data_IF_397928290526
#
_entry.id   IF_397928290526
#
_cell.length_a   1.000
_cell.length_b   1.000
_cell.length_c   1.000
_cell.angle_alpha   90.00
_cell.angle_beta   90.00
_cell.angle_gamma   90.00
#
_symmetry.space_group_name_H-M   'P 1'
#
loop_
_entity.id
_entity.type
_entity.pdbx_description
1 polymer ?
#
# COMPACT_ATOMS: atom_id res chain seq x y z
N UNK A 1 3.73 9.52 -101.83
CA UNK A 1 5.05 9.86 -101.51
C UNK A 1 5.11 10.10 -99.90
N UNK A 2 6.46 9.84 -99.72
CA UNK A 2 6.71 9.86 -98.09
C UNK A 2 5.95 9.39 -97.12
N UNK A 3 6.36 8.41 -96.40
CA UNK A 3 7.13 7.25 -95.68
C UNK A 3 6.36 8.23 -94.02
N UNK A 4 6.33 7.00 -93.05
CA UNK A 4 6.50 7.53 -91.80
C UNK A 4 7.22 7.14 -90.65
N UNK A 5 7.55 8.44 -89.73
CA UNK A 5 8.55 8.09 -88.74
C UNK A 5 7.89 7.60 -87.37
N UNK A 6 9.29 6.95 -87.32
CA UNK A 6 9.26 5.81 -85.61
C UNK A 6 9.50 6.43 -84.32
N UNK A 7 8.75 5.76 -83.55
CA UNK A 7 9.67 4.99 -82.15
C UNK A 7 10.51 6.29 -81.16
N UNK A 8 9.23 5.91 -79.82
CA UNK A 8 9.89 5.97 -78.60
C UNK A 8 8.72 4.79 -77.27
N UNK A 9 9.99 3.69 -77.02
CA UNK A 9 10.65 3.67 -76.43
C UNK A 9 10.34 3.70 -74.71
N UNK A 10 9.51 2.24 -74.22
CA UNK A 10 9.70 2.35 -72.97
C UNK A 10 10.62 2.17 -71.73
N UNK A 11 10.67 3.07 -70.99
CA UNK A 11 11.26 2.57 -69.96
C UNK A 11 11.52 2.17 -68.85
N UNK A 12 12.47 1.03 -68.25
CA UNK A 12 11.76 -0.18 -67.64
C UNK A 12 12.90 0.46 -66.29
N UNK A 13 12.44 0.25 -64.93
CA UNK A 13 13.12 0.25 -63.81
C UNK A 13 14.45 -0.53 -63.67
N UNK A 14 15.54 -0.56 -62.84
CA UNK A 14 16.69 -0.98 -62.56
C UNK A 14 16.73 -2.09 -61.01
N UNK A 15 16.97 -3.42 -61.80
CA UNK A 15 17.19 -4.24 -60.48
C UNK A 15 18.79 -4.05 -59.95
N UNK A 16 18.14 -4.19 -58.65
CA UNK A 16 19.39 -3.92 -57.83
C UNK A 16 20.68 -5.08 -57.46
N UNK A 17 21.99 -4.15 -57.70
CA UNK A 17 23.10 -5.14 -58.15
C UNK A 17 23.07 -5.95 -56.11
N UNK A 18 24.37 -6.57 -56.43
CA UNK A 18 24.55 -7.56 -55.08
C UNK A 18 25.90 -7.21 -54.43
N UNK A 19 26.80 -6.83 -53.67
CA UNK A 19 28.04 -6.53 -53.41
C UNK A 19 28.37 -6.63 -52.30
N UNK A 20 29.14 -7.92 -51.23
CA UNK A 20 30.42 -7.51 -50.80
C UNK A 20 29.83 -7.69 -49.19
N UNK A 21 30.38 -8.94 -48.49
CA UNK A 21 30.10 -9.81 -47.03
C UNK A 21 31.59 -10.11 -47.60
N UNK A 22 32.64 -9.45 -46.33
CA UNK A 22 33.62 -10.02 -46.43
C UNK A 22 34.36 -9.08 -44.64
N UNK A 23 34.79 -10.17 -43.79
CA UNK A 23 36.35 -9.83 -43.05
C UNK A 23 36.05 -8.31 -42.10
N UNK A 24 35.51 -8.84 -40.98
CA UNK A 24 36.13 -8.35 -39.72
C UNK A 24 36.44 -9.61 -38.66
N UNK A 25 37.40 -10.29 -38.69
CA UNK A 25 38.14 -10.73 -36.98
C UNK A 25 38.82 -10.06 -36.66
N UNK A 26 38.86 -9.69 -35.04
CA UNK A 26 39.26 -9.31 -33.87
C UNK A 26 39.28 -8.64 -33.21
N UNK A 27 39.31 -8.86 -32.20
CA UNK A 27 39.68 -8.48 -30.99
C UNK A 27 39.67 -7.16 -29.88
N UNK A 28 38.52 -7.62 -28.57
CA UNK A 28 38.87 -7.07 -27.47
C UNK A 28 38.65 -7.64 -26.13
N UNK A 29 39.18 -8.03 -25.41
CA UNK A 29 39.87 -8.20 -24.32
C UNK A 29 38.69 -8.10 -22.84
N UNK A 30 38.75 -8.96 -22.46
CA UNK A 30 38.34 -9.24 -20.76
C UNK A 30 37.56 -8.10 -19.85
N UNK A 31 36.36 -8.26 -19.08
CA UNK A 31 36.11 -7.68 -17.94
C UNK A 31 35.54 -8.49 -17.26
N UNK A 32 35.81 -8.81 -16.22
CA UNK A 32 35.61 -9.20 -14.34
C UNK A 32 34.25 -9.53 -14.55
N UNK A 33 33.33 -10.66 -14.12
CA UNK A 33 32.45 -11.27 -13.40
C UNK A 33 32.46 -11.20 -12.07
N UNK A 34 32.25 -10.82 -11.52
CA UNK A 34 31.72 -10.05 -9.91
C UNK A 34 30.41 -11.02 -9.80
N UNK A 35 30.05 -11.88 -9.18
CA UNK A 35 28.52 -12.22 -8.33
C UNK A 35 28.33 -11.81 -7.41
N UNK A 36 27.25 -10.69 -7.36
CA UNK A 36 26.28 -10.22 -6.15
C UNK A 36 25.47 -11.12 -5.84
N UNK A 37 25.80 -11.74 -4.80
CA UNK A 37 25.03 -12.55 -3.91
C UNK A 37 24.23 -11.68 -3.22
N UNK A 38 22.54 -11.36 -3.53
CA UNK A 38 21.44 -10.65 -3.01
C UNK A 38 20.94 -11.68 -2.21
N UNK A 39 21.00 -12.09 -1.02
CA UNK A 39 19.70 -12.97 -0.09
C UNK A 39 18.20 -11.57 0.13
N UNK A 40 17.43 -12.44 -0.34
CA UNK A 40 16.03 -11.51 -0.04
C UNK A 40 15.43 -12.64 0.93
N UNK A 41 14.87 -11.87 2.13
CA UNK A 41 14.38 -12.60 3.03
C UNK A 41 12.50 -12.38 3.17
N UNK A 42 11.78 -13.14 3.03
CA UNK A 42 10.35 -12.67 3.65
C UNK A 42 9.55 -12.33 2.24
N UNK A 43 8.25 -12.73 2.45
CA UNK A 43 7.09 -13.05 3.18
C UNK A 43 6.11 -14.61 2.73
N UNK A 44 5.80 -15.32 3.76
CA UNK A 44 4.02 -15.63 3.50
C UNK A 44 2.91 -16.25 2.75
N UNK A 45 3.14 -17.44 2.33
CA UNK A 45 2.35 -18.31 2.05
C UNK A 45 1.33 -19.25 3.05
N UNK A 46 0.84 -19.02 3.56
CA UNK A 46 -0.35 -19.62 4.65
C UNK A 46 -0.73 -20.67 3.38
N UNK A 47 -0.31 -22.45 4.59
CA UNK A 47 -1.34 -23.74 4.20
C UNK A 47 -1.95 -24.03 5.19
N UNK A 48 -2.81 -23.84 5.02
CA UNK A 48 -4.07 -24.85 5.44
C UNK A 48 -3.57 -26.22 5.89
N UNK A 49 -3.87 -26.95 7.03
CA UNK A 49 -3.64 -28.43 7.01
C UNK A 49 -4.02 -28.71 8.30
N UNK A 50 -5.26 -29.37 8.43
CA UNK A 50 -6.12 -30.64 9.06
C UNK A 50 -4.90 -31.31 10.23
N UNK A 51 -5.23 -31.10 11.44
CA UNK A 51 -4.71 -32.36 12.16
C UNK A 51 -4.79 -32.30 13.95
N UNK A 52 -5.68 -33.43 13.98
CA UNK A 52 -6.62 -34.05 15.45
C UNK A 52 -5.43 -34.11 15.92
N UNK A 53 -5.54 -33.62 17.18
CA UNK A 53 -4.97 -34.19 18.47
C UNK A 53 -6.14 -34.42 19.69
N UNK A 54 -6.46 -35.31 19.58
CA UNK A 54 -7.14 -36.51 20.87
C UNK A 54 -5.43 -36.52 21.95
N UNK A 55 -6.04 -36.31 23.40
CA UNK A 55 -4.57 -36.35 24.47
C UNK A 55 -4.91 -35.84 25.71
N UNK A 56 -5.51 -36.78 26.01
CA UNK A 56 -5.14 -37.32 27.92
C UNK A 56 -4.90 -36.32 29.00
N UNK A 57 -5.66 -35.43 29.63
CA UNK A 57 -5.00 -35.44 30.72
C UNK A 57 -4.72 -36.19 32.03
N UNK A 58 -3.84 -36.00 32.72
CA UNK A 58 -3.13 -36.62 33.64
C UNK A 58 -3.85 -36.97 34.67
N UNK A 59 -2.89 -38.03 35.51
CA UNK A 59 -3.59 -38.83 36.85
C UNK A 59 -3.26 -38.11 37.88
N UNK A 60 -4.28 -38.41 38.74
CA UNK A 60 -4.44 -38.12 40.40
C UNK A 60 -4.01 -39.27 41.20
N UNK A 61 -2.94 -38.60 42.00
CA UNK A 61 -2.34 -39.64 43.26
C UNK A 61 -2.36 -39.00 44.34
N UNK A 62 -3.01 -38.58 45.52
CA UNK A 62 -2.53 -39.89 46.95
C UNK A 62 -2.12 -39.25 47.20
N UNK A 63 -1.61 -38.48 48.01
CA UNK A 63 -0.28 -38.31 49.45
C UNK A 63 -1.24 -38.71 50.30
N UNK A 64 -0.62 -40.30 51.41
CA UNK A 64 -1.44 -39.91 52.92
C UNK A 64 -0.16 -39.21 53.98
N UNK A 65 -1.41 -38.75 54.75
CA UNK A 65 -0.99 -38.00 56.02
C UNK A 65 -0.80 -39.06 57.33
N UNK A 66 0.15 -39.94 57.49
CA UNK A 66 -0.26 -40.35 59.25
C UNK A 66 0.42 -39.22 60.02
N UNK A 67 -0.14 -38.78 61.07
CA UNK A 67 0.16 -38.58 62.56
C UNK A 67 0.22 -39.13 63.37
N UNK A 68 1.10 -39.05 64.28
CA UNK A 68 1.16 -39.55 65.74
C UNK A 68 1.06 -38.50 66.95
N UNK A 69 1.21 -38.59 67.88
CA UNK A 69 0.26 -37.45 68.95
C UNK A 69 1.15 -37.29 70.37
N UNK A 70 0.88 -36.08 70.12
CA UNK A 70 1.47 -35.28 71.86
C UNK A 70 -0.02 -35.90 72.95
N UNK A 71 0.89 -36.44 73.55
CA UNK A 71 0.84 -36.54 75.05
C UNK A 71 0.89 -35.85 75.79
N UNK A 72 0.37 -34.75 76.54
CA UNK A 72 0.51 -34.10 77.86
C UNK A 72 -0.06 -34.54 79.27
N UNK A 73 0.92 -35.14 79.73
CA UNK A 73 0.47 -35.38 81.42
C UNK A 73 1.36 -34.30 82.12
N UNK A 74 0.23 -33.84 82.84
CA UNK A 74 0.65 -32.37 83.59
C UNK A 74 0.26 -33.29 85.05
N UNK A 75 0.99 -33.75 86.05
CA UNK A 75 1.06 -34.53 87.36
C UNK A 75 2.07 -34.06 88.34
N UNK A 76 1.85 -33.13 88.99
CA UNK A 76 2.88 -32.36 90.01
C UNK A 76 1.90 -33.87 91.30
N UNK A 77 3.39 -33.68 92.56
CA UNK A 77 3.46 -34.26 93.36
C UNK A 77 4.17 -33.71 94.21
N UNK A 78 3.33 -32.85 95.31
CA UNK A 78 3.63 -32.88 96.75
C UNK A 78 5.05 -32.46 97.62
N UNK A 79 5.42 -31.72 98.11
CA UNK A 79 6.68 -31.39 99.17
C UNK A 79 6.12 -32.30 100.19
N UNK A 80 7.49 -33.09 99.83
CA UNK A 80 7.51 -34.24 101.13
C UNK A 80 9.16 -33.03 101.54
N UNK A 81 9.37 -33.14 103.18
CA UNK A 81 10.05 -32.93 103.95
C UNK A 81 11.49 -33.55 103.19
N UNK A 82 12.78 -32.33 103.97
CA UNK A 82 13.98 -32.15 103.24
C UNK A 82 14.67 -33.03 104.42
N UNK A 83 14.77 -34.35 104.05
CA UNK A 83 15.77 -35.43 104.73
C UNK A 83 17.41 -34.87 103.81
N UNK A 84 18.69 -34.84 104.41
CA UNK A 84 19.83 -33.96 104.25
C UNK A 84 20.36 -35.70 104.35
N UNK A 85 20.73 -36.35 102.69
CA UNK A 85 22.06 -36.94 102.50
C UNK A 85 23.72 -37.11 102.76
N UNK A 86 24.32 -38.16 103.21
CA UNK A 86 25.67 -37.85 103.32
C UNK A 86 25.98 -38.02 101.42
N UNK A 87 27.06 -37.17 101.09
CA UNK A 87 27.69 -36.87 99.50
C UNK A 87 28.89 -38.46 99.77
N UNK A 88 28.42 -39.19 99.06
CA UNK A 88 29.49 -40.56 98.93
C UNK A 88 30.72 -40.16 98.60
N UNK A 89 30.93 -39.66 98.22
CA UNK A 89 32.87 -38.34 97.77
C UNK A 89 33.08 -38.21 99.17
N UNK A 90 32.46 -37.02 99.80
CA UNK A 90 33.54 -36.68 100.70
C UNK A 90 32.45 -36.49 102.14
N UNK A 91 31.73 -37.63 102.28
CA UNK A 91 30.76 -38.00 103.45
C UNK A 91 30.37 -36.56 104.66
N UNK A 92 30.42 -35.37 103.95
CA UNK A 92 29.16 -34.19 104.54
C UNK A 92 27.93 -34.73 104.21
N UNK A 93 27.44 -34.44 105.18
CA UNK A 93 25.61 -34.32 105.00
C UNK A 93 25.28 -33.04 104.61
N UNK A 94 24.47 -33.12 103.52
CA UNK A 94 23.92 -31.62 102.95
C UNK A 94 22.37 -31.71 102.23
N UNK A 95 21.54 -30.92 102.15
CA UNK A 95 20.41 -30.77 101.42
C UNK A 95 19.88 -31.26 100.06
N UNK A 96 21.45 -31.13 99.47
CA UNK A 96 21.46 -31.69 97.94
C UNK A 96 22.56 -32.52 98.33
N UNK A 97 21.92 -33.20 96.87
CA UNK A 97 22.81 -34.46 96.71
C UNK A 97 24.27 -34.81 96.05
N UNK A 98 25.42 -33.45 96.32
CA UNK A 98 26.47 -33.58 95.76
C UNK A 98 26.52 -31.91 96.03
N UNK A 99 27.77 -32.19 97.44
CA UNK A 99 28.72 -30.75 97.72
C UNK A 99 28.95 -30.51 96.55
N UNK A 100 29.37 -28.83 96.73
CA UNK A 100 29.76 -27.77 95.84
C UNK A 100 31.31 -28.72 95.13
N UNK A 101 31.99 -28.95 96.06
CA UNK A 101 33.53 -29.62 95.43
C UNK A 101 32.88 -30.95 94.48
N UNK A 102 32.24 -31.41 94.90
CA UNK A 102 31.89 -32.99 94.15
C UNK A 102 31.35 -32.47 92.42
N UNK A 103 30.52 -31.35 92.95
CA UNK A 103 29.87 -31.23 91.34
C UNK A 103 30.75 -30.31 90.59
N UNK A 104 31.58 -29.60 91.46
CA UNK A 104 32.80 -28.93 90.67
C UNK A 104 33.74 -30.09 90.27
N UNK A 105 34.01 -31.33 90.37
CA UNK A 105 35.04 -31.96 89.68
C UNK A 105 33.71 -32.93 88.74
N UNK A 106 32.87 -33.69 89.00
CA UNK A 106 32.11 -34.06 88.09
C UNK A 106 31.79 -32.94 86.84
N UNK A 107 32.01 -32.02 86.90
CA UNK A 107 31.56 -31.14 85.80
C UNK A 107 32.81 -30.70 84.71
N UNK A 108 33.39 -30.70 85.90
CA UNK A 108 35.28 -30.98 85.29
C UNK A 108 35.41 -32.10 84.44
N UNK A 109 35.21 -33.20 84.85
CA UNK A 109 35.39 -34.28 84.43
C UNK A 109 34.47 -34.75 82.95
N UNK A 110 33.18 -34.40 83.23
CA UNK A 110 32.31 -34.13 81.98
C UNK A 110 32.84 -33.47 80.76
N UNK A 111 33.28 -32.41 81.03
CA UNK A 111 33.78 -31.41 80.17
C UNK A 111 35.51 -31.77 79.31
N UNK A 112 36.27 -32.94 81.05
CA UNK A 112 37.76 -33.13 80.07
C UNK A 112 36.86 -34.54 78.72
N UNK A 113 35.78 -34.95 79.38
CA UNK A 113 35.68 -36.00 78.71
C UNK A 113 34.79 -35.74 76.83
N UNK A 114 33.96 -34.50 77.49
CA UNK A 114 33.72 -34.27 76.49
C UNK A 114 34.56 -33.44 75.08
N UNK A 115 35.63 -32.96 75.87
CA UNK A 115 37.05 -32.37 74.93
C UNK A 115 37.59 -33.83 74.22
N UNK A 116 37.68 -34.28 74.98
CA UNK A 116 38.52 -35.91 74.28
C UNK A 116 37.78 -36.55 73.18
N UNK A 117 36.06 -36.70 73.62
CA UNK A 117 35.49 -37.16 72.11
C UNK A 117 35.39 -36.11 71.08
N UNK A 118 35.35 -34.70 71.52
CA UNK A 118 35.28 -33.68 70.36
C UNK A 118 36.89 -33.64 69.62
N UNK A 119 38.09 -34.34 70.46
CA UNK A 119 39.70 -34.52 69.75
C UNK A 119 39.04 -35.58 69.11
N UNK A 120 38.96 -36.45 69.36
CA UNK A 120 38.64 -37.65 68.42
C UNK A 120 37.82 -37.54 67.14
N UNK A 121 36.56 -36.80 67.51
CA UNK A 121 35.71 -36.27 66.72
C UNK A 121 36.58 -35.91 65.60
N UNK A 122 37.56 -34.86 65.75
CA UNK A 122 38.08 -33.64 64.99
C UNK A 122 39.09 -35.01 64.21
N UNK A 123 40.39 -35.81 64.85
CA UNK A 123 40.95 -36.65 64.36
C UNK A 123 40.36 -37.33 63.14
N UNK A 124 38.87 -38.05 63.36
CA UNK A 124 38.52 -39.31 62.45
C UNK A 124 37.90 -37.97 61.41
N UNK A 125 37.25 -36.75 61.80
CA UNK A 125 37.09 -36.00 60.30
C UNK A 125 38.28 -35.88 59.82
N UNK A 126 39.29 -35.32 60.23
CA UNK A 126 40.26 -35.26 59.50
C UNK A 126 41.04 -36.21 58.85
N UNK A 127 40.92 -37.48 59.43
CA UNK A 127 41.38 -39.00 58.54
C UNK A 127 40.11 -38.77 57.34
N UNK A 128 39.05 -38.75 57.22
CA UNK A 128 37.96 -38.67 56.57
C UNK A 128 37.94 -37.81 54.97
N UNK A 129 38.38 -36.51 55.85
CA UNK A 129 38.53 -35.23 54.63
C UNK A 129 39.91 -35.96 54.10
N UNK A 130 41.33 -36.58 54.13
CA UNK A 130 42.10 -36.73 53.49
C UNK A 130 41.86 -37.78 52.65
N UNK A 131 41.12 -38.89 53.05
CA UNK A 131 40.76 -40.10 52.26
C UNK A 131 39.89 -39.37 51.31
N UNK A 132 39.00 -38.89 51.49
CA UNK A 132 37.85 -37.99 50.52
C UNK A 132 38.63 -37.10 49.45
N UNK A 133 39.85 -36.43 49.81
CA UNK A 133 41.06 -35.61 49.17
C UNK A 133 41.55 -36.59 48.20
N UNK A 134 42.03 -37.60 48.52
CA UNK A 134 42.77 -38.92 47.83
C UNK A 134 41.83 -39.57 46.71
N UNK A 135 40.56 -39.09 47.21
CA UNK A 135 39.41 -40.25 46.28
C UNK A 135 38.89 -39.11 45.20
N UNK A 136 39.00 -38.05 45.41
CA UNK A 136 38.25 -36.72 44.67
C UNK A 136 38.37 -36.78 43.26
N UNK A 137 39.80 -36.36 43.31
CA UNK A 137 40.48 -36.31 41.67
C UNK A 137 40.21 -37.38 40.82
N UNK A 138 39.99 -38.49 41.37
CA UNK A 138 39.61 -40.11 40.73
C UNK A 138 38.10 -40.08 40.33
N UNK A 139 37.04 -39.06 41.24
CA UNK A 139 35.78 -38.99 40.94
C UNK A 139 35.48 -38.09 39.70
N UNK A 140 36.20 -37.15 39.75
CA UNK A 140 36.12 -36.02 38.57
C UNK A 140 37.03 -36.74 37.88
N UNK A 141 37.90 -37.04 37.79
CA UNK A 141 38.14 -37.56 36.05
C UNK A 141 37.28 -38.63 35.85
N UNK A 142 36.91 -39.17 36.32
CA UNK A 142 35.51 -40.14 36.33
C UNK A 142 34.15 -39.65 35.32
N UNK A 143 34.28 -38.52 36.22
CA UNK A 143 33.02 -38.17 35.43
C UNK A 143 33.25 -37.22 34.46
N UNK A 144 34.60 -36.43 34.32
CA UNK A 144 34.87 -36.07 33.15
C UNK A 144 34.56 -37.08 31.77
N UNK A 145 35.68 -37.71 32.19
CA UNK A 145 35.93 -39.30 30.96
C UNK A 145 34.17 -39.64 30.62
N UNK A 146 33.42 -39.56 31.70
CA UNK A 146 32.15 -39.77 30.91
C UNK A 146 31.53 -38.67 30.52
N UNK A 147 31.54 -38.09 30.52
CA UNK A 147 30.68 -36.67 30.13
C UNK A 147 31.32 -36.42 28.74
N UNK A 148 32.09 -36.53 28.47
CA UNK A 148 33.30 -36.52 27.39
C UNK A 148 33.03 -37.86 26.14
N UNK A 149 32.80 -38.86 27.12
CA UNK A 149 32.04 -40.12 25.80
C UNK A 149 30.71 -39.60 25.69
N UNK A 150 29.73 -39.54 26.34
CA UNK A 150 28.28 -39.11 26.35
C UNK A 150 28.60 -38.13 25.36
N UNK A 151 29.23 -36.80 25.44
CA UNK A 151 29.45 -35.56 23.92
C UNK A 151 29.96 -36.73 22.86
N UNK A 152 30.45 -36.85 22.93
CA UNK A 152 31.06 -37.84 21.52
C UNK A 152 30.22 -38.43 21.01
N UNK A 153 29.69 -39.18 21.66
CA UNK A 153 28.11 -40.06 21.29
C UNK A 153 27.23 -39.01 20.87
N UNK A 154 26.77 -38.11 21.75
CA UNK A 154 25.92 -37.23 21.23
C UNK A 154 25.95 -36.61 19.81
N UNK A 155 27.63 -36.18 19.61
CA UNK A 155 28.01 -35.89 18.90
C UNK A 155 28.25 -36.33 17.01
N UNK A 156 28.14 -37.61 17.68
CA UNK A 156 28.05 -38.84 16.23
C UNK A 156 26.44 -39.09 15.98
N UNK A 157 25.65 -39.20 16.92
CA UNK A 157 24.42 -39.02 16.49
C UNK A 157 23.80 -37.93 15.51
N UNK A 158 24.49 -36.58 16.00
CA UNK A 158 24.33 -35.27 15.20
C UNK A 158 24.64 -35.29 13.99
N UNK A 159 25.66 -36.07 13.77
CA UNK A 159 26.20 -36.52 12.25
C UNK A 159 25.55 -37.27 11.46
N UNK A 160 25.29 -38.16 12.37
CA UNK A 160 23.95 -39.51 11.35
C UNK A 160 22.89 -38.50 10.71
N UNK A 161 22.13 -38.09 11.73
CA UNK A 161 21.24 -36.95 11.25
C UNK A 161 21.31 -35.97 10.61
N UNK A 162 22.68 -35.34 10.08
CA UNK A 162 22.71 -34.41 9.40
C UNK A 162 23.47 -35.06 8.09
N UNK A 163 24.05 -36.33 8.06
CA UNK A 163 24.34 -37.11 6.57
C UNK A 163 23.03 -37.61 6.04
N UNK A 164 22.09 -37.97 6.81
CA UNK A 164 20.43 -38.50 6.31
C UNK A 164 19.64 -37.35 5.80
N UNK A 165 19.42 -36.22 6.72
CA UNK A 165 18.98 -35.47 6.10
C UNK A 165 19.22 -34.55 5.20
N UNK A 166 21.15 -34.65 4.72
CA UNK A 166 21.22 -34.09 3.42
C UNK A 166 21.45 -35.05 2.22
N UNK A 167 21.54 -36.38 2.78
CA UNK A 167 20.51 -37.21 1.89
C UNK A 167 19.49 -37.25 0.63
N UNK A 168 18.27 -36.73 1.71
CA UNK A 168 17.16 -36.56 1.95
C UNK A 168 16.83 -35.18 0.70
N UNK A 169 18.14 -34.33 1.24
CA UNK A 169 17.73 -33.05 0.75
C UNK A 169 18.56 -33.48 -1.03
N UNK A 170 19.37 -33.96 -1.56
CA UNK A 170 20.04 -33.93 -2.30
C UNK A 170 19.10 -34.89 -3.37
N UNK A 171 18.00 -35.88 -2.76
CA UNK A 171 16.68 -36.72 -3.32
C UNK A 171 16.00 -36.10 -3.77
N UNK A 172 15.40 -34.86 -2.89
CA UNK A 172 14.62 -33.80 -2.90
C UNK A 172 14.93 -32.97 -4.25
N UNK A 173 16.35 -32.42 -4.71
CA UNK A 173 16.77 -31.80 -5.30
C UNK A 173 16.79 -32.38 -6.83
N UNK A 174 17.38 -33.70 -6.60
CA UNK A 174 17.21 -34.39 -8.16
C UNK A 174 15.72 -34.91 -8.48
N UNK A 175 14.56 -34.87 -7.90
CA UNK A 175 13.17 -35.00 -8.05
C UNK A 175 12.54 -33.40 -8.64
N UNK A 176 13.06 -32.57 -7.74
CA UNK A 176 12.69 -31.02 -8.71
C UNK A 176 13.25 -31.03 -10.10
N UNK A 177 14.62 -31.27 -10.01
CA UNK A 177 15.33 -31.50 -11.42
C UNK A 177 14.57 -32.65 -12.74
N UNK A 178 14.25 -33.27 -12.37
CA UNK A 178 13.00 -33.80 -12.80
C UNK A 178 12.19 -33.48 -13.49
N UNK A 179 11.33 -32.79 -12.72
CA UNK A 179 10.16 -32.13 -12.34
C UNK A 179 10.02 -30.99 -13.46
N UNK A 180 11.25 -30.65 -13.46
CA UNK A 180 11.38 -29.17 -14.80
C UNK A 180 12.00 -29.64 -15.70
N UNK A 181 12.74 -30.58 -16.27
CA UNK A 181 12.89 -31.04 -17.17
C UNK A 181 11.66 -31.31 -17.72
N UNK A 182 11.06 -31.89 -17.22
CA UNK A 182 9.73 -32.48 -17.79
C UNK A 182 8.80 -31.22 -18.26
N UNK A 183 8.37 -30.68 -17.61
CA UNK A 183 7.90 -29.24 -17.30
C UNK A 183 8.29 -28.38 -18.71
N UNK A 184 9.81 -28.12 -18.80
CA UNK A 184 10.76 -27.42 -19.90
C UNK A 184 10.08 -28.62 -21.74
N UNK A 185 10.06 -29.67 -21.51
CA UNK A 185 9.62 -30.68 -22.39
C UNK A 185 8.25 -30.57 -22.85
N UNK A 186 7.65 -30.62 -21.99
CA UNK A 186 5.46 -30.42 -21.65
C UNK A 186 5.52 -28.65 -22.97
N UNK A 187 5.86 -27.73 -22.52
CA UNK A 187 6.29 -26.33 -22.90
C UNK A 187 6.83 -26.50 -24.24
N UNK A 188 8.08 -27.46 -24.45
CA UNK A 188 8.88 -26.56 -26.07
C UNK A 188 7.55 -27.88 -27.10
N UNK A 189 6.88 -28.74 -26.79
CA UNK A 189 5.68 -29.69 -27.30
C UNK A 189 4.53 -28.88 -27.63
N UNK A 190 4.18 -28.04 -26.41
CA UNK A 190 3.17 -27.27 -26.65
C UNK A 190 3.50 -25.85 -27.35
N UNK A 191 4.87 -25.48 -27.17
CA UNK A 191 5.37 -24.61 -28.16
C UNK A 191 5.23 -24.80 -29.72
N UNK A 192 5.73 -26.55 -29.73
CA UNK A 192 5.61 -26.65 -31.07
C UNK A 192 4.14 -26.93 -32.05
N UNK A 193 3.23 -27.11 -30.94
CA UNK A 193 1.48 -27.08 -31.32
C UNK A 193 1.30 -25.51 -31.60
N UNK A 194 1.61 -24.38 -31.19
CA UNK A 194 1.22 -22.77 -31.11
C UNK A 194 2.03 -22.89 -32.60
N UNK A 195 2.96 -22.97 -32.80
CA UNK A 195 3.97 -22.44 -33.64
C UNK A 195 3.87 -23.22 -35.02
N UNK A 196 2.77 -23.95 -35.08
CA UNK A 196 1.88 -24.55 -36.17
C UNK A 196 1.63 -23.34 -37.27
N UNK A 197 1.62 -23.18 -38.37
CA UNK A 197 1.64 -21.73 -39.16
C UNK A 197 -0.14 -21.69 -39.81
N UNK A 198 -0.91 -23.05 -39.43
CA UNK A 198 -1.92 -23.28 -39.60
C UNK A 198 -3.20 -22.73 -38.51
N UNK A 199 -2.59 -22.41 -37.58
CA UNK A 199 -3.81 -21.53 -36.65
C UNK A 199 -3.68 -20.36 -36.18
N UNK A 200 -2.26 -19.57 -36.68
CA UNK A 200 -2.21 -17.99 -36.76
C UNK A 200 -2.83 -17.37 -37.59
N UNK A 201 -2.74 -17.82 -38.78
CA UNK A 201 -3.89 -17.20 -39.83
C UNK A 201 -5.31 -17.02 -39.28
N UNK A 202 -6.16 -17.57 -38.92
CA UNK A 202 -7.81 -17.45 -38.27
C UNK A 202 -7.60 -16.01 -37.29
N UNK A 203 -6.26 -16.34 -36.19
CA UNK A 203 -6.22 -15.65 -35.75
C UNK A 203 -6.15 -13.81 -35.74
N UNK A 204 -4.81 -14.21 -36.58
CA UNK A 204 -4.35 -12.54 -37.29
C UNK A 204 -5.65 -12.26 -38.10
N UNK A 205 -6.21 -13.04 -38.35
CA UNK A 205 -7.23 -12.17 -39.56
C UNK A 205 -8.76 -11.79 -38.62
N UNK A 206 -8.45 -12.70 -37.72
CA UNK A 206 -9.82 -12.21 -36.28
C UNK A 206 -9.35 -10.89 -35.94
N UNK A 207 -8.40 -10.51 -35.58
CA UNK A 207 -7.57 -9.57 -34.77
C UNK A 207 -7.47 -8.42 -35.97
N UNK A 208 -7.27 -8.37 -37.23
CA UNK A 208 -7.01 -7.65 -38.63
C UNK A 208 -8.39 -7.17 -38.44
N UNK A 209 -10.00 -7.76 -38.37
CA UNK A 209 -11.10 -7.61 -38.41
C UNK A 209 -12.12 -7.10 -37.55
N UNK A 210 -11.34 -7.50 -35.96
CA UNK A 210 -11.55 -6.36 -34.96
C UNK A 210 -10.70 -5.00 -34.79
N UNK A 211 -9.40 -4.81 -35.22
CA UNK A 211 -9.12 -3.45 -35.76
C UNK A 211 -10.07 -2.60 -36.56
N UNK A 212 -10.26 -3.39 -37.85
CA UNK A 212 -11.40 -2.67 -38.79
C UNK A 212 -12.34 -2.22 -38.18
N UNK A 213 -12.97 -3.13 -37.62
CA UNK A 213 -14.37 -2.57 -37.00
C UNK A 213 -13.77 -1.56 -35.97
N UNK A 214 -12.65 -1.53 -34.89
CA UNK A 214 -13.04 -0.39 -33.78
C UNK A 214 -12.75 0.73 -34.86
N UNK A 215 -11.66 0.95 -35.92
CA UNK A 215 -11.40 1.84 -37.01
C UNK A 215 -12.96 2.27 -37.44
N UNK A 216 -14.01 1.53 -37.78
CA UNK A 216 -15.00 2.15 -37.89
C UNK A 216 -15.95 3.05 -37.15
N UNK A 217 -15.86 1.57 -36.21
CA UNK A 217 -16.98 2.31 -34.62
C UNK A 217 -16.14 3.93 -34.09
N UNK A 218 -14.99 3.85 -34.69
CA UNK A 218 -14.29 5.57 -34.40
C UNK A 218 -14.61 6.34 -35.47
N UNK A 219 -15.04 5.56 -36.40
CA UNK A 219 -15.07 7.22 -37.57
C UNK A 219 -16.59 7.33 -37.33
N UNK A 220 -17.48 6.02 -36.89
CA UNK A 220 -19.14 6.82 -36.56
C UNK A 220 -19.00 7.31 -35.91
N UNK A 221 -18.08 7.48 -34.56
CA UNK A 221 -18.91 8.70 -33.48
C UNK A 221 -18.15 10.13 -34.11
N UNK A 222 -16.79 9.78 -34.48
CA UNK A 222 -16.33 11.13 -34.63
C UNK A 222 -17.20 11.82 -35.60
N UNK A 223 -17.76 11.23 -36.42
CA UNK A 223 -18.77 11.83 -37.24
C UNK A 223 -20.22 12.33 -36.66
N UNK A 224 -20.59 11.50 -35.57
CA UNK A 224 -21.79 12.08 -34.37
C UNK A 224 -21.26 13.02 -33.68
N UNK A 225 -19.93 13.22 -33.37
CA UNK A 225 -19.52 14.34 -32.78
C UNK A 225 -19.45 15.67 -33.49
N UNK A 226 -19.03 15.80 -34.57
CA UNK A 226 -18.92 16.56 -35.50
C UNK A 226 -20.73 16.91 -35.63
N UNK A 227 -21.65 16.11 -36.16
CA UNK A 227 -22.79 16.16 -36.08
C UNK A 227 -23.60 17.05 -35.16
N UNK A 228 -23.09 16.81 -33.43
CA UNK A 228 -23.47 17.59 -32.36
C UNK A 228 -23.13 18.74 -32.07
N UNK A 229 -21.79 19.17 -33.13
CA UNK A 229 -21.08 19.96 -32.80
C UNK A 229 -22.17 21.19 -33.89
N UNK A 230 -22.39 20.75 -34.91
CA UNK A 230 -23.34 21.29 -35.85
C UNK A 230 -25.00 21.11 -35.52
N UNK A 231 -25.08 20.99 -35.16
CA UNK A 231 -26.85 20.84 -34.20
C UNK A 231 -26.78 22.06 -32.85
N UNK A 232 -25.95 21.81 -31.97
CA UNK A 232 -25.39 22.92 -31.00
C UNK A 232 -25.02 24.24 -31.44
N UNK A 233 -24.12 24.12 -33.06
CA UNK A 233 -24.03 25.47 -33.15
C UNK A 233 -22.50 25.98 -32.49
N UNK A 234 -22.04 25.17 -32.46
CA UNK A 234 -20.74 24.84 -31.22
C UNK A 234 -19.16 25.66 -32.31
N UNK A 235 -19.36 27.04 -32.11
CA UNK A 235 -18.40 27.91 -32.81
C UNK A 235 -17.17 28.17 -31.96
N UNK A 236 -16.42 28.52 -32.41
CA UNK A 236 -15.38 29.08 -32.15
C UNK A 236 -15.22 30.56 -33.07
N UNK A 237 -14.97 31.46 -32.31
CA UNK A 237 -15.33 33.10 -33.20
C UNK A 237 -13.89 33.62 -33.64
N UNK A 238 -13.40 34.76 -34.52
CA UNK A 238 -12.45 34.90 -34.53
C UNK A 238 -12.04 35.65 -33.39
N UNK A 239 -12.79 35.88 -32.48
CA UNK A 239 -12.29 36.51 -31.23
C UNK A 239 -11.59 35.66 -30.24
N UNK A 240 -11.44 34.28 -30.50
CA UNK A 240 -11.20 33.30 -29.67
C UNK A 240 -12.47 32.22 -28.75
N UNK A 241 -13.20 33.48 -29.05
CA UNK A 241 -14.47 33.00 -28.32
C UNK A 241 -15.56 31.93 -28.39
N UNK A 242 -15.87 31.46 -27.63
CA UNK A 242 -16.49 29.71 -28.00
C UNK A 242 -17.89 30.14 -27.41
N UNK A 243 -18.91 30.17 -28.82
CA UNK A 243 -20.86 30.31 -28.85
C UNK A 243 -21.18 28.84 -28.81
N UNK A 244 -22.31 28.65 -28.12
CA UNK A 244 -23.26 27.37 -28.49
C UNK A 244 -24.56 27.86 -28.33
N UNK A 245 -25.10 27.65 -29.92
CA UNK A 245 -25.98 28.07 -30.65
C UNK A 245 -26.67 29.99 -30.32
N UNK A 246 -25.71 30.22 -31.09
CA UNK A 246 -24.67 31.57 -31.14
C UNK A 246 -25.15 32.34 -29.97
N UNK A 247 -24.81 31.35 -28.67
CA UNK A 247 -24.63 32.08 -27.36
C UNK A 247 -23.20 32.21 -26.82
N UNK A 248 -22.34 33.07 -26.50
CA UNK A 248 -21.03 33.11 -25.65
C UNK A 248 -20.99 32.98 -24.87
N UNK A 249 -19.74 31.74 -24.16
CA UNK A 249 -19.52 31.28 -23.10
C UNK A 249 -19.21 32.15 -22.22
N UNK A 250 -19.33 32.95 -21.24
CA UNK A 250 -18.92 34.29 -20.48
C UNK A 250 -17.46 33.18 -20.23
N UNK A 251 -16.43 34.54 -20.39
CA UNK A 251 -14.93 34.37 -19.78
C UNK A 251 -15.15 34.04 -18.65
N UNK A 252 -14.33 33.24 -18.00
CA UNK A 252 -14.15 33.10 -16.49
C UNK A 252 -14.05 34.65 -15.51
N UNK A 253 -14.59 35.22 -14.78
CA UNK A 253 -14.55 36.01 -14.44
C UNK A 253 -16.09 37.47 -14.56
N UNK A 254 -16.53 36.83 -15.98
CA UNK A 254 -17.18 37.43 -16.46
C UNK A 254 -18.64 37.01 -15.91
N UNK A 255 -19.13 36.27 -15.73
CA UNK A 255 -20.11 35.44 -15.46
C UNK A 255 -21.05 36.38 -14.68
N UNK A 256 -20.48 37.49 -14.18
CA UNK A 256 -21.48 38.72 -12.81
C UNK A 256 -22.09 39.49 -14.45
N UNK A 257 -21.10 39.69 -15.12
CA UNK A 257 -21.81 40.61 -16.28
C UNK A 257 -22.84 40.18 -17.18
N UNK A 258 -23.53 38.56 -16.97
CA UNK A 258 -23.74 37.84 -18.18
C UNK A 258 -24.72 38.11 -17.69
N UNK A 259 -26.18 38.44 -18.47
CA UNK A 259 -27.57 38.08 -18.12
C UNK A 259 -28.06 36.94 -17.35
N UNK A 260 -28.07 36.42 -16.39
CA UNK A 260 -28.59 34.78 -15.86
C UNK A 260 -29.43 34.06 -17.06
N UNK A 261 -30.06 34.40 -17.93
CA UNK A 261 -31.13 33.95 -18.33
C UNK A 261 -30.05 33.35 -19.84
N UNK A 262 -29.18 34.18 -20.35
CA UNK A 262 -28.34 33.51 -21.35
C UNK A 262 -27.24 33.01 -20.82
N UNK A 263 -26.87 33.09 -19.43
CA UNK A 263 -26.01 31.85 -18.87
C UNK A 263 -26.62 30.23 -18.60
N UNK A 264 -28.14 30.37 -17.99
CA UNK A 264 -28.87 29.23 -17.96
C UNK A 264 -28.86 28.56 -19.25
N UNK A 265 -29.37 29.08 -20.03
CA UNK A 265 -29.46 28.95 -21.80
C UNK A 265 -28.29 28.13 -21.96
N UNK A 266 -26.62 28.93 -21.80
CA UNK A 266 -25.73 28.53 -22.47
C UNK A 266 -25.36 26.72 -21.90
N UNK A 267 -25.84 26.72 -20.19
CA UNK A 267 -24.75 25.53 -19.65
C UNK A 267 -26.14 24.57 -19.88
N UNK A 268 -27.86 25.42 -20.30
CA UNK A 268 -28.39 23.95 -20.35
C UNK A 268 -27.67 23.20 -21.71
N UNK A 269 -27.61 23.88 -22.71
CA UNK A 269 -27.00 23.40 -24.09
C UNK A 269 -25.61 22.65 -24.15
N UNK A 270 -24.65 23.27 -23.14
CA UNK A 270 -23.19 22.49 -22.75
C UNK A 270 -23.63 21.42 -22.10
N UNK A 271 -24.37 21.14 -20.96
CA UNK A 271 -24.87 20.05 -19.96
C UNK A 271 -25.73 18.82 -21.39
N UNK A 272 -26.17 19.52 -22.33
CA UNK A 272 -26.69 18.43 -23.15
C UNK A 272 -25.44 18.04 -23.70
N UNK A 273 -24.84 18.99 -24.24
CA UNK A 273 -23.60 18.25 -25.60
C UNK A 273 -22.75 17.78 -24.80
N UNK A 274 -22.36 17.73 -23.30
CA UNK A 274 -21.48 16.63 -22.94
C UNK A 274 -22.19 15.67 -22.58
N UNK A 275 -23.77 15.45 -22.44
CA UNK A 275 -23.98 14.02 -21.96
C UNK A 275 -23.73 12.96 -22.98
N UNK A 276 -24.34 13.65 -24.42
CA UNK A 276 -24.52 12.84 -25.55
C UNK A 276 -23.00 12.29 -26.05
N UNK A 277 -21.98 13.72 -25.97
CA UNK A 277 -20.59 13.10 -26.53
C UNK A 277 -20.19 12.21 -25.37
N UNK A 278 -20.34 12.04 -24.08
CA UNK A 278 -20.08 10.72 -23.24
C UNK A 278 -20.92 9.74 -23.35
N UNK A 279 -21.89 9.64 -23.70
CA UNK A 279 -22.69 8.87 -24.03
C UNK A 279 -22.24 8.04 -25.18
N UNK A 280 -21.75 8.38 -26.34
CA UNK A 280 -21.79 8.23 -27.68
C UNK A 280 -20.57 7.83 -27.50
N UNK A 281 -19.26 8.65 -26.57
CA UNK A 281 -18.08 7.33 -26.49
C UNK A 281 -17.76 6.33 -25.26
N UNK A 282 -19.55 6.20 -25.15
CA UNK A 282 -19.16 5.22 -23.59
C UNK A 282 -18.37 5.58 -22.70
N UNK A 283 -18.17 7.00 -22.40
CA UNK A 283 -17.16 7.51 -20.92
C UNK A 283 -18.15 7.89 -19.82
N UNK A 284 -17.63 7.12 -18.54
CA UNK A 284 -18.45 7.28 -17.35
C UNK A 284 -17.59 8.80 -17.00
N UNK A 285 -18.44 9.55 -17.06
CA UNK A 285 -18.11 11.03 -16.21
C UNK A 285 -17.60 11.19 -14.74
N UNK A 286 -16.96 11.84 -14.00
CA UNK A 286 -16.54 11.87 -12.32
C UNK A 286 -17.63 12.26 -11.84
N UNK A 287 -18.10 13.57 -12.35
CA UNK A 287 -19.15 14.06 -12.24
C UNK A 287 -20.15 13.61 -12.99
N UNK A 288 -21.89 13.26 -11.88
CA UNK A 288 -22.95 13.28 -12.53
C UNK A 288 -23.54 14.62 -12.66
N UNK A 289 -24.13 14.48 -13.90
CA UNK A 289 -25.18 15.91 -13.87
C UNK A 289 -26.76 15.31 -12.86
N UNK A 290 -27.37 15.60 -12.82
CA UNK A 290 -28.96 15.51 -12.47
C UNK A 290 -29.64 16.62 -11.74
N UNK A 291 -31.19 16.66 -12.46
CA UNK A 291 -32.35 17.44 -12.83
C UNK A 291 -33.10 17.35 -11.73
N UNK A 292 -33.57 18.37 -11.27
CA UNK A 292 -34.94 18.72 -10.10
C UNK A 292 -36.23 18.26 -10.59
N UNK A 293 -36.25 18.00 -11.87
CA UNK A 293 -37.55 17.77 -12.72
C UNK A 293 -37.47 15.61 -12.71
N UNK A 294 -35.96 14.79 -11.83
CA UNK A 294 -36.34 13.92 -12.23
C UNK A 294 -36.12 13.22 -14.03
N UNK A 295 -36.02 13.77 -14.57
CA UNK A 295 -35.79 13.80 -16.30
C UNK A 295 -34.65 14.38 -16.84
N UNK A 296 -34.18 14.37 -18.08
CA UNK A 296 -32.98 15.15 -18.12
C UNK A 296 -33.73 16.23 -18.96
N UNK A 297 -32.86 17.09 -18.71
CA UNK A 297 -32.91 18.55 -19.52
C UNK A 297 -34.48 19.50 -18.50
N UNK A 298 -35.04 18.94 -17.40
CA UNK A 298 -36.63 19.64 -16.92
C UNK A 298 -36.14 19.77 -15.82
N UNK A 299 -36.01 20.79 -15.83
CA UNK A 299 -35.67 21.44 -14.18
C UNK A 299 -34.56 21.81 -13.84
N UNK A 300 -33.75 22.35 -12.77
CA UNK A 300 -32.60 22.68 -12.28
C UNK A 300 -31.46 21.77 -12.38
N UNK A 301 -30.35 22.17 -12.94
CA UNK A 301 -29.64 21.05 -13.16
C UNK A 301 -28.43 21.34 -11.76
N UNK A 302 -27.98 19.96 -11.34
CA UNK A 302 -27.18 20.24 -10.45
C UNK A 302 -26.41 18.97 -10.18
N UNK A 303 -24.93 19.80 -9.78
CA UNK A 303 -23.66 18.50 -10.38
C UNK A 303 -23.28 17.55 -9.03
N UNK A 304 -22.64 16.98 -8.83
CA UNK A 304 -22.06 16.01 -7.74
C UNK A 304 -21.43 14.86 -8.29
N UNK A 305 -20.20 14.63 -6.88
CA UNK A 305 -19.29 13.37 -7.65
C UNK A 305 -20.20 12.08 -7.60
N UNK A 306 -19.68 11.13 -8.70
CA UNK A 306 -20.04 9.82 -8.95
C UNK A 306 -19.41 9.16 -7.49
N UNK A 307 -20.10 8.68 -7.46
CA UNK A 307 -20.29 6.70 -6.20
C UNK A 307 -18.30 5.94 -6.80
N UNK A 308 -17.65 6.77 -6.42
CA UNK A 308 -16.43 6.09 -6.23
C UNK A 308 -15.30 5.60 -4.85
N UNK A 309 -14.19 4.86 -5.22
CA UNK A 309 -13.70 4.43 -3.95
C UNK A 309 -12.77 5.91 -3.92
N UNK A 310 -12.23 5.81 -2.21
CA UNK A 310 -11.20 6.96 -1.69
C UNK A 310 -10.01 6.90 -2.68
N UNK A 311 -10.23 5.87 -3.10
CA UNK A 311 -8.50 5.81 -4.24
C UNK A 311 -8.60 6.35 -5.37
N UNK A 312 -9.56 6.62 -6.11
CA UNK A 312 -10.19 7.06 -7.19
C UNK A 312 -9.37 8.31 -7.32
N UNK A 313 -9.63 9.12 -6.69
CA UNK A 313 -8.91 10.87 -6.27
C UNK A 313 -9.81 11.67 -5.63
N UNK A 314 -8.98 13.25 -5.09
CA UNK A 314 -9.89 13.99 -4.43
C UNK A 314 -10.95 14.39 -4.75
N UNK A 315 -11.41 14.24 -6.03
CA UNK A 315 -12.60 14.68 -6.20
C UNK A 315 -13.82 13.93 -5.80
N UNK A 316 -14.00 12.38 -5.56
CA UNK A 316 -14.86 12.24 -4.58
C UNK A 316 -15.84 12.72 -3.80
N UNK A 317 -14.83 13.11 -2.36
CA UNK A 317 -15.23 13.70 -1.60
C UNK A 317 -16.21 15.23 -2.01
N UNK A 318 -16.83 15.22 -3.00
CA UNK A 318 -17.17 16.29 -3.24
C UNK A 318 -18.88 15.93 -3.67
N UNK A 319 -19.20 15.18 -2.83
CA UNK A 319 -20.87 14.48 -2.86
C UNK A 319 -21.61 15.49 -2.56
N UNK A 320 -21.47 16.49 -2.32
CA UNK A 320 -22.96 17.70 -1.91
C UNK A 320 -23.13 18.16 -3.33
N UNK A 321 -24.40 18.13 -3.61
CA UNK A 321 -25.08 18.47 -5.13
C UNK A 321 -24.82 20.30 -5.16
N UNK A 322 -24.14 20.37 -5.58
CA UNK A 322 -24.20 21.90 -6.49
C UNK A 322 -24.86 22.77 -7.46
N UNK A 323 -25.11 23.80 -7.42
CA UNK A 323 -26.03 23.76 -7.91
C UNK A 323 -25.55 24.59 -9.72
N UNK A 324 -25.88 24.17 -10.83
CA UNK A 324 -25.43 24.29 -12.10
C UNK A 324 -26.44 25.53 -13.07
N UNK A 325 -27.23 26.48 -11.89
CA UNK A 325 -28.34 27.56 -12.77
C UNK A 325 -27.95 28.16 -11.71
N UNK A 326 -28.14 30.00 -11.94
CA UNK A 326 -28.39 30.96 -11.58
C UNK A 326 -30.03 31.69 -11.52
N UNK A 327 -30.55 31.26 -10.00
CA UNK A 327 -31.52 32.03 -10.09
C UNK A 327 -31.37 33.94 -9.93
N UNK A 328 -32.43 34.15 -10.55
CA UNK A 328 -32.64 35.74 -10.44
C UNK A 328 -32.72 36.22 -8.98
N UNK A 329 -33.11 35.31 -8.33
CA UNK A 329 -32.27 36.23 -6.99
C UNK A 329 -31.07 36.36 -6.38
N UNK A 330 -30.36 35.11 -6.91
CA UNK A 330 -29.16 34.86 -6.29
C UNK A 330 -28.34 36.44 -7.13
N UNK A 331 -28.71 36.58 -8.76
CA UNK A 331 -28.23 37.34 -9.25
C UNK A 331 -27.94 38.63 -8.72
N UNK A 332 -29.25 39.04 -8.36
CA UNK A 332 -29.32 40.18 -7.51
C UNK A 332 -28.55 40.31 -6.11
N UNK A 333 -28.11 39.31 -5.57
CA UNK A 333 -26.90 39.07 -4.72
C UNK A 333 -25.52 39.20 -4.98
N UNK A 334 -25.82 39.06 -6.21
CA UNK A 334 -24.07 39.40 -7.14
C UNK A 334 -24.08 40.59 -6.78
N UNK A 335 -24.76 41.42 -7.65
CA UNK A 335 -24.71 42.40 -8.45
C UNK A 335 -24.00 43.42 -6.79
N UNK A 336 -24.43 43.12 -5.63
CA UNK A 336 -24.72 43.95 -4.70
C UNK A 336 -23.28 43.70 -4.00
N UNK A 337 -22.98 42.50 -3.52
CA UNK A 337 -21.73 41.93 -2.25
C UNK A 337 -20.27 41.69 -3.71
N UNK A 338 -20.20 41.48 -4.33
CA UNK A 338 -19.19 41.60 -4.86
C UNK A 338 -18.68 40.13 -4.66
N UNK A 339 -19.18 38.95 -4.51
CA UNK A 339 -18.93 37.31 -4.34
C UNK A 339 -19.86 36.49 -4.57
N UNK A 340 -19.37 35.73 -5.63
CA UNK A 340 -20.13 34.76 -6.58
C UNK A 340 -20.45 33.87 -5.42
N UNK A 341 -21.59 33.15 -5.31
CA UNK A 341 -21.92 31.97 -4.29
C UNK A 341 -20.33 30.85 -4.55
N UNK A 342 -20.09 30.15 -3.34
CA UNK A 342 -18.44 29.24 -3.59
C UNK A 342 -19.46 28.06 -4.51
N UNK A 343 -20.73 27.90 -4.31
CA UNK A 343 -21.55 26.62 -4.65
C UNK A 343 -21.48 26.71 -6.13
N UNK A 344 -21.47 27.83 -7.08
CA UNK A 344 -21.74 27.33 -8.52
C UNK A 344 -20.32 28.03 -9.41
N UNK A 345 -19.62 28.43 -8.42
CA UNK A 345 -17.85 28.23 -9.06
C UNK A 345 -17.60 26.94 -9.15
N UNK A 346 -17.81 26.25 -7.68
CA UNK A 346 -17.53 24.89 -7.53
C UNK A 346 -18.52 24.02 -8.70
N UNK A 347 -19.23 24.09 -9.11
CA UNK A 347 -20.26 23.54 -10.05
C UNK A 347 -19.98 23.70 -11.11
N UNK A 348 -19.27 24.75 -12.05
CA UNK A 348 -18.41 25.39 -13.18
C UNK A 348 -17.37 24.56 -13.11
N UNK A 349 -16.61 24.26 -12.10
CA UNK A 349 -15.43 23.59 -11.93
C UNK A 349 -15.51 22.05 -12.13
N UNK A 350 -16.62 21.46 -11.51
CA UNK A 350 -17.11 20.31 -11.77
C UNK A 350 -17.43 19.62 -13.20
N UNK A 351 -18.11 20.35 -13.66
CA UNK A 351 -18.55 20.46 -15.59
C UNK A 351 -17.15 20.62 -15.71
N UNK A 352 -15.91 21.77 -16.01
CA UNK A 352 -14.58 21.83 -16.70
C UNK A 352 -14.12 20.78 -16.04
N UNK A 353 -14.25 20.01 -15.23
CA UNK A 353 -13.13 18.87 -14.77
C UNK A 353 -13.90 17.30 -15.57
N UNK A 354 -15.26 17.50 -15.91
CA UNK A 354 -15.73 16.13 -16.35
C UNK A 354 -15.11 16.62 -18.20
N UNK A 355 -15.14 17.87 -18.67
CA UNK A 355 -15.02 18.13 -19.91
C UNK A 355 -13.12 17.60 -20.09
N UNK A 356 -12.49 17.79 -19.23
CA UNK A 356 -11.08 17.76 -19.18
C UNK A 356 -10.38 16.12 -18.86
N UNK A 357 -11.26 15.28 -18.45
CA UNK A 357 -11.81 13.82 -18.17
C UNK A 357 -11.96 13.43 -19.80
N UNK A 358 -12.69 14.34 -19.93
CA UNK A 358 -13.12 13.44 -21.54
C UNK A 358 -12.29 13.51 -22.26
N UNK A 359 -11.15 14.65 -22.13
CA UNK A 359 -10.34 15.10 -23.45
C UNK A 359 -9.45 14.25 -23.29
N UNK A 360 -9.08 13.58 -21.48
CA UNK A 360 -7.94 12.61 -21.15
C UNK A 360 -8.00 11.26 -21.37
N UNK A 361 -9.38 10.84 -21.03
CA UNK A 361 -9.50 9.55 -22.13
C UNK A 361 -9.55 9.36 -23.60
N UNK A 362 -9.98 10.58 -24.18
CA UNK A 362 -9.64 10.24 -25.64
C UNK A 362 -8.18 10.79 -26.32
N UNK A 363 -6.82 10.87 -25.09
CA UNK A 363 -5.65 11.11 -25.62
C UNK A 363 -5.59 12.66 -25.71
N UNK A 364 -6.47 13.27 -25.36
CA UNK A 364 -5.62 14.88 -25.55
C UNK A 364 -5.09 15.07 -24.39
N UNK A 365 -4.10 16.17 -24.87
CA UNK A 365 -3.51 16.31 -23.70
C UNK A 365 -3.90 17.26 -22.28
N UNK A 366 -4.04 17.25 -21.37
CA UNK A 366 -4.85 18.42 -20.52
C UNK A 366 -3.99 18.95 -19.78
N UNK A 367 -3.84 20.43 -19.55
CA UNK A 367 -3.36 21.21 -18.74
C UNK A 367 -3.13 21.00 -17.42
N UNK A 368 -1.49 20.41 -17.19
CA UNK A 368 -1.02 20.17 -15.93
C UNK A 368 -0.76 18.59 -15.69
N UNK A 369 -1.18 17.86 -16.88
CA UNK A 369 -0.30 16.71 -17.11
C UNK A 369 1.24 17.27 -16.70
N UNK A 370 1.62 16.63 -16.12
CA UNK A 370 3.42 16.93 -15.98
C UNK A 370 4.28 16.41 -17.20
N UNK A 371 5.42 16.95 -17.79
CA UNK A 371 5.79 16.74 -19.28
C UNK A 371 5.77 15.39 -19.02
N UNK A 372 5.50 14.43 -19.82
CA UNK A 372 5.85 12.82 -20.47
C UNK A 372 7.41 13.10 -20.70
N UNK A 373 8.03 11.90 -20.15
CA UNK A 373 8.89 12.17 -20.62
C UNK A 373 9.39 11.53 -21.83
N UNK A 374 8.80 11.40 -22.75
CA UNK A 374 8.40 11.05 -24.12
C UNK A 374 8.14 11.85 -25.11
N UNK A 375 7.88 12.89 -24.65
CA UNK A 375 7.43 13.98 -25.44
C UNK A 375 8.25 15.45 -25.18
N UNK A 376 8.87 16.04 -26.57
CA UNK A 376 9.57 17.47 -25.99
C UNK A 376 8.82 18.39 -26.01
N UNK A 377 8.43 19.44 -24.91
CA UNK A 377 7.30 20.55 -24.87
C UNK A 377 6.98 21.01 -25.94
N UNK A 378 5.79 21.49 -25.96
CA UNK A 378 5.86 22.05 -27.45
C UNK A 378 6.10 23.67 -26.90
N UNK A 379 6.44 24.61 -27.75
CA UNK A 379 7.21 25.82 -27.82
C UNK A 379 6.13 26.70 -26.61
N UNK A 380 6.34 26.80 -25.34
CA UNK A 380 5.43 27.46 -24.32
C UNK A 380 4.95 29.30 -24.38
N UNK A 381 3.83 29.07 -25.14
CA UNK A 381 2.99 30.73 -25.21
C UNK A 381 2.76 30.98 -24.03
N UNK A 382 3.92 31.68 -23.53
CA UNK A 382 4.22 32.22 -22.60
C UNK A 382 2.76 33.16 -22.57
N UNK A 383 1.82 32.66 -21.26
CA UNK A 383 0.70 32.68 -21.00
C UNK A 383 -0.64 32.21 -20.66
N UNK A 384 -0.29 30.97 -21.65
CA UNK A 384 -1.22 29.92 -21.44
C UNK A 384 -1.50 28.85 -20.75
N UNK A 385 -0.73 28.79 -19.42
CA UNK A 385 -0.53 27.79 -18.52
C UNK A 385 -1.49 28.30 -17.08
N UNK A 386 -2.42 29.04 -17.34
CA UNK A 386 -3.25 28.98 -16.44
C UNK A 386 -4.66 28.83 -16.89
N UNK A 387 -5.18 27.40 -15.92
CA UNK A 387 -6.08 26.81 -16.45
C UNK A 387 -7.68 27.96 -15.64
N UNK A 388 -7.72 28.95 -15.96
CA UNK A 388 -9.77 29.39 -15.75
C UNK A 388 -10.68 28.38 -16.83
N UNK A 389 -11.48 27.23 -16.38
CA UNK A 389 -12.11 26.73 -17.61
C UNK A 389 -12.62 27.71 -18.22
N UNK A 390 -12.41 26.83 -19.40
CA UNK A 390 -12.57 27.20 -21.30
C UNK A 390 -13.39 25.63 -21.57
N UNK A 391 -14.58 25.65 -20.48
CA UNK A 391 -15.58 24.53 -21.22
C UNK A 391 -15.71 24.12 -22.67
N UNK A 392 -16.43 25.27 -23.02
CA UNK A 392 -16.85 25.50 -24.86
C UNK A 392 -15.23 25.44 -25.31
N UNK A 393 -14.07 26.05 -25.09
CA UNK A 393 -13.29 25.81 -26.18
C UNK A 393 -12.69 24.18 -25.92
N UNK A 394 -12.41 23.79 -24.63
CA UNK A 394 -12.10 22.75 -24.59
C UNK A 394 -13.18 21.30 -25.17
N UNK A 395 -14.53 21.95 -25.21
CA UNK A 395 -15.45 20.72 -25.97
C UNK A 395 -15.17 21.04 -27.57
N UNK A 396 -14.70 21.93 -28.19
CA UNK A 396 -14.40 22.01 -29.65
C UNK A 396 -13.16 21.41 -29.85
N UNK A 397 -12.40 21.69 -28.98
CA UNK A 397 -11.27 20.76 -29.42
C UNK A 397 -10.63 19.64 -29.11
N UNK A 398 -11.99 18.70 -28.29
CA UNK A 398 -11.85 17.23 -28.20
C UNK A 398 -12.80 16.89 -29.64
N UNK A 399 -13.67 17.58 -30.04
CA UNK A 399 -14.62 16.99 -31.21
C UNK A 399 -13.80 17.45 -32.59
N UNK A 400 -12.34 18.16 -32.73
CA UNK A 400 -11.81 18.17 -34.10
C UNK A 400 -11.20 16.71 -34.10
N UNK A 401 -9.86 16.39 -33.67
CA UNK A 401 -8.74 15.34 -33.65
C UNK A 401 -9.69 14.23 -34.16
N UNK A 402 -8.93 13.66 -35.14
CA UNK A 402 -9.18 12.42 -36.44
C UNK A 402 -9.00 10.93 -35.27
N UNK A 403 -8.50 11.29 -33.81
CA UNK A 403 -8.26 10.34 -32.93
C UNK A 403 -9.47 10.00 -32.10
N UNK A 404 -10.68 10.87 -32.51
CA UNK A 404 -11.86 11.00 -31.57
C UNK A 404 -12.40 9.34 -31.63
N UNK A 405 -12.81 8.72 -29.77
CA UNK A 405 -13.51 7.57 -30.23
C UNK A 405 -12.59 6.50 -30.02
N UNK A 406 -11.51 6.13 -30.70
CA UNK A 406 -9.78 5.03 -31.04
C UNK A 406 -10.03 4.96 -29.61
N UNK A 407 -9.45 5.84 -28.60
CA UNK A 407 -9.28 5.05 -26.72
C UNK A 407 -10.52 4.85 -26.22
N UNK A 408 -11.48 5.34 -26.88
CA UNK A 408 -12.64 4.70 -25.69
C UNK A 408 -13.19 3.16 -25.55
N UNK A 409 -12.81 2.51 -26.81
CA UNK A 409 -12.83 1.21 -26.99
C UNK A 409 -11.48 0.26 -26.99
N UNK A 410 -10.48 0.70 -26.30
CA UNK A 410 -9.46 0.19 -26.45
C UNK A 410 -9.82 -1.00 -25.36
N UNK A 411 -9.62 -1.95 -25.37
CA UNK A 411 -9.84 -3.01 -25.04
C UNK A 411 -8.55 -3.59 -23.85
N UNK A 412 -7.55 -3.31 -24.56
CA UNK A 412 -5.83 -2.86 -23.86
C UNK A 412 -5.54 -1.90 -23.73
N UNK A 413 -4.38 -0.95 -23.24
CA UNK A 413 -5.37 -1.11 -21.67
C UNK A 413 -6.40 -1.16 -21.26
N UNK A 414 -7.04 -1.32 -20.72
CA UNK A 414 -8.82 -1.29 -20.43
C UNK A 414 -8.58 -0.11 -19.98
N UNK A 415 -9.64 0.65 -20.44
CA UNK A 415 -10.10 2.19 -20.35
C UNK A 415 -10.20 2.23 -18.19
N UNK A 416 -9.32 2.92 -17.73
CA UNK A 416 -8.66 3.03 -16.09
C UNK A 416 -10.14 3.91 -15.45
N UNK A 417 -10.78 3.29 -14.02
CA UNK A 417 -12.06 3.34 -13.39
C UNK A 417 -11.74 4.94 -13.70
N UNK A 418 -12.85 5.74 -13.90
CA UNK A 418 -12.24 7.11 -13.76
C UNK A 418 -11.94 7.48 -12.59
N UNK A 419 -10.42 8.14 -13.59
CA UNK A 419 -9.48 9.11 -12.75
C UNK A 419 -8.41 8.17 -12.06
N UNK A 420 -8.24 6.92 -12.66
CA UNK A 420 -6.50 6.14 -12.53
C UNK A 420 -5.86 7.13 -13.97
N UNK A 421 -4.77 7.65 -13.32
CA UNK A 421 -4.05 7.95 -14.21
C UNK A 421 -4.14 9.55 -15.06
N UNK A 422 -5.12 10.75 -14.52
CA UNK A 422 -5.54 11.40 -14.62
C UNK A 422 -4.62 12.34 -13.75
N UNK A 423 -3.44 13.22 -14.32
CA UNK A 423 -2.61 13.68 -13.23
C UNK A 423 -2.82 15.24 -12.96
N UNK A 424 -4.32 15.73 -13.20
CA UNK A 424 -5.21 16.66 -12.87
C UNK A 424 -5.74 16.46 -11.27
N UNK A 425 -5.77 17.33 -10.79
CA UNK A 425 -6.53 16.98 -8.94
C UNK A 425 -7.92 17.92 -9.48
N UNK A 426 -9.05 17.57 -9.03
CA UNK A 426 -9.92 18.74 -8.90
C UNK A 426 -9.92 19.75 -8.00
N UNK A 427 -9.13 19.80 -7.12
CA UNK A 427 -8.58 21.27 -5.96
C UNK A 427 -7.86 22.10 -6.95
N UNK A 428 -6.97 22.22 -7.98
CA UNK A 428 -6.24 22.69 -8.83
C UNK A 428 -7.44 23.50 -10.01
N UNK A 429 -8.28 22.41 -10.50
CA UNK A 429 -9.19 23.08 -11.41
C UNK A 429 -10.06 24.24 -10.76
N UNK A 430 -10.54 23.59 -9.29
CA UNK A 430 -11.20 24.94 -8.17
C UNK A 430 -10.48 26.33 -8.15
N UNK A 431 -9.12 25.67 -7.56
CA UNK A 431 -8.32 26.69 -7.30
C UNK A 431 -8.55 27.69 -8.47
N UNK A 432 -8.22 27.32 -9.88
CA UNK A 432 -7.67 28.53 -10.77
C UNK A 432 -9.47 28.97 -11.52
N UNK A 433 -10.05 28.28 -11.20
CA UNK A 433 -11.62 28.87 -11.54
C UNK A 433 -11.56 29.84 -10.66
N UNK A 434 -11.35 29.64 -9.25
CA UNK A 434 -11.54 30.90 -7.76
C UNK A 434 -10.58 32.18 -8.35
N UNK A 435 -9.46 32.14 -8.76
CA UNK A 435 -8.54 33.05 -9.14
C UNK A 435 -8.96 34.03 -10.16
N UNK A 436 -9.77 32.81 -11.31
CA UNK A 436 -10.15 33.81 -12.46
C UNK A 436 -11.12 34.46 -12.17
N UNK A 437 -12.41 33.56 -11.49
CA UNK A 437 -13.50 34.84 -10.58
C UNK A 437 -13.27 35.98 -10.14
N UNK A 438 -11.88 36.36 -9.91
CA UNK A 438 -11.16 37.30 -8.62
C UNK A 438 -11.47 37.19 -7.37
N UNK A 439 -12.22 36.31 -7.18
CA UNK A 439 -12.63 36.04 -5.74
C UNK A 439 -11.75 35.85 -4.53
N UNK A 440 -10.28 34.79 -5.28
CA UNK A 440 -9.00 35.63 -4.58
C UNK A 440 -8.66 36.51 -4.19
N UNK A 441 -8.42 37.50 -5.14
CA UNK A 441 -7.91 39.62 -5.00
C UNK A 441 -8.93 39.96 -3.84
N UNK A 442 -10.24 39.52 -3.79
CA UNK A 442 -11.62 39.86 -2.92
C UNK A 442 -11.68 39.63 -2.03
N UNK A 443 -10.85 38.17 -1.81
CA UNK A 443 -10.76 37.67 0.00
C UNK A 443 -9.62 38.25 0.43
N UNK A 444 -8.41 38.30 -0.38
CA UNK A 444 -7.40 38.93 0.15
C UNK A 444 -7.63 40.30 0.71
N UNK A 445 -8.62 41.33 -0.64
CA UNK A 445 -8.96 42.81 0.32
C UNK A 445 -9.00 42.67 1.51
N UNK A 446 -10.63 41.59 1.19
CA UNK A 446 -11.34 41.68 2.82
C UNK A 446 -10.39 41.15 4.11
N UNK A 447 -9.71 40.02 3.69
CA UNK A 447 -9.00 40.10 4.86
C UNK A 447 -7.56 41.24 5.54
N UNK A 448 -7.30 42.06 4.35
CA UNK A 448 -6.69 43.34 4.58
C UNK A 448 -7.27 44.09 5.45
N UNK A 449 -8.45 44.27 5.23
CA UNK A 449 -9.90 45.41 5.79
C UNK A 449 -9.38 44.73 7.65
N UNK A 450 -9.94 43.05 7.41
CA UNK A 450 -10.11 42.62 8.39
C UNK A 450 -8.58 42.69 9.59
N UNK A 451 -7.57 42.87 8.81
CA UNK A 451 -6.24 42.70 9.91
C UNK A 451 -6.18 44.16 10.25
N UNK A 452 -6.56 45.02 9.36
CA UNK A 452 -6.09 46.58 9.86
C UNK A 452 -7.36 46.94 11.04
N UNK A 453 -8.03 46.18 11.48
CA UNK A 453 -9.07 46.11 12.57
C UNK A 453 -8.47 45.94 14.26
N UNK A 454 -7.07 45.16 14.19
CA UNK A 454 -6.37 45.15 15.43
C UNK A 454 -5.55 46.00 15.94
N UNK A 455 -5.96 47.21 15.57
CA UNK A 455 -5.27 48.26 16.47
C UNK A 455 -5.54 48.36 17.90
N UNK A 456 -4.26 47.86 18.60
CA UNK A 456 -3.91 47.95 19.99
C UNK A 456 -4.93 48.90 20.75
N UNK A 457 -6.01 48.48 21.55
CA UNK A 457 -6.46 48.89 22.52
C UNK A 457 -5.15 48.24 23.81
N UNK A 458 -5.07 50.09 23.90
CA UNK A 458 -3.90 49.76 24.83
C UNK A 458 -4.77 50.40 26.44
N UNK A 459 -4.74 49.23 26.91
CA UNK A 459 -5.32 49.09 28.37
C UNK A 459 -4.30 50.23 28.99
N UNK A 460 -5.03 51.36 29.22
CA UNK A 460 -4.44 52.51 30.05
C UNK A 460 -4.77 51.92 31.78
N UNK A 461 -4.26 51.19 32.04
CA UNK A 461 -4.48 50.82 34.11
C UNK A 461 -3.07 51.81 34.42
N UNK A 462 -4.17 53.28 34.33
CA UNK A 462 -3.68 54.33 35.72
C UNK A 462 -4.43 54.22 36.91
#
# INVERSE_FOLDING_TARGET
MLKPRRSSATQRPPNPSPTCIADHISAAAATDHTPVASTSAGTGQARNRDGDTSGKGTPKGKGPAKGAPEKNDNTTPGRKSLHTMECSTCERSQRRFFCPTCVANHIRDFRLSQSRVEAEKQRLQGVVQQLLDKLEPRRTEKATRTLLIDRTREIKREVERLRHRSAELKENVRLRQEDLRQRRERLQRAQQLVSSPLTFTPLTAAQSRLDALSDRLALARRGLALLLMEVFDLRQTTTGEATIVSLPFPKPGDHRHTKPEQLNGVLVHTLHLLHLLAYYLGVKLPFVISWSGGRFLVGKPTIRASSGNSEDGDWVRWTVKQPLYISAADAARYAGAGAVPSSFTTALSMLAFNVLYLMHTQGLSVPGDGPSPATPPPPIRNGENQLPPRVLNDLICLCIPDSLGRRSHATRPHLPPPTHGLGLTFARVLEAAKEADGSKRAEELRKAEEGDADWDIIDDSG
#
